data_IF_591194850017
#
_entry.id   IF_591194850017
#
_cell.length_a   1.000
_cell.length_b   1.000
_cell.length_c   1.000
_cell.angle_alpha   90.00
_cell.angle_beta   90.00
_cell.angle_gamma   90.00
#
_symmetry.space_group_name_H-M   'P 1'
#
loop_
_entity.id
_entity.type
_entity.pdbx_description
1 polymer ?
#
# COMPACT_ATOMS: atom_id res chain seq x y z
N UNK A 1 -17.54 -8.59 6.16
CA UNK A 1 -16.52 -9.53 5.35
C UNK A 1 -15.19 -9.20 5.82
N UNK A 2 -13.99 -9.68 6.13
CA UNK A 2 -12.97 -9.16 6.20
C UNK A 2 -12.15 -9.08 4.63
N UNK A 3 -11.84 -7.72 4.43
CA UNK A 3 -11.29 -7.64 2.99
C UNK A 3 -9.88 -7.85 3.28
N UNK A 4 -9.13 -9.25 3.19
CA UNK A 4 -7.64 -9.65 3.03
C UNK A 4 -7.22 -8.70 2.37
N UNK A 5 -7.59 -8.30 0.98
CA UNK A 5 -6.83 -7.55 0.03
C UNK A 5 -6.61 -6.49 0.97
N UNK A 6 -7.55 -5.30 1.55
CA UNK A 6 -7.44 -4.50 1.87
C UNK A 6 -6.63 -4.45 3.05
N UNK A 7 -6.61 -5.36 3.98
CA UNK A 7 -5.55 -5.69 5.04
C UNK A 7 -4.06 -5.62 4.53
N UNK A 8 -3.87 -6.79 3.13
CA UNK A 8 -2.61 -6.79 2.76
C UNK A 8 -1.92 -5.70 2.42
N UNK A 9 -2.67 -4.60 1.34
CA UNK A 9 -2.71 -3.38 0.74
C UNK A 9 -1.83 -2.67 1.74
N UNK A 10 -2.77 -2.37 2.89
CA UNK A 10 -1.93 -1.48 3.92
C UNK A 10 -0.68 -2.43 4.47
N UNK A 11 -0.27 -3.65 4.82
CA UNK A 11 0.29 -3.98 4.94
C UNK A 11 1.99 -3.65 3.96
N UNK A 12 1.62 -3.87 3.00
CA UNK A 12 2.78 -3.63 2.02
C UNK A 12 2.87 -2.13 2.47
N UNK A 13 2.21 -1.09 1.95
CA UNK A 13 2.14 0.47 2.07
C UNK A 13 2.92 0.71 3.40
N UNK A 14 2.60 0.22 4.32
CA UNK A 14 3.44 0.37 5.72
C UNK A 14 4.95 -0.09 5.45
N UNK A 15 5.24 -1.14 5.58
CA UNK A 15 6.52 -1.52 4.91
C UNK A 15 7.25 -0.67 3.82
N UNK A 16 6.87 -0.48 3.01
CA UNK A 16 7.39 0.77 1.85
C UNK A 16 7.51 1.59 2.50
N UNK A 17 6.70 2.57 3.38
CA UNK A 17 7.18 3.98 4.22
C UNK A 17 8.23 3.59 5.66
N UNK A 18 8.16 2.40 6.12
CA UNK A 18 8.80 1.99 6.62
C UNK A 18 10.69 1.73 6.25
N UNK A 19 10.34 0.97 4.97
CA UNK A 19 12.22 1.37 4.41
C UNK A 19 12.17 2.61 3.77
N UNK A 20 11.21 3.69 3.19
CA UNK A 20 11.87 4.68 2.71
C UNK A 20 12.36 5.60 3.85
N UNK A 21 11.36 5.40 4.64
CA UNK A 21 12.28 6.36 6.10
C UNK A 21 13.73 5.94 6.36
N UNK A 22 13.52 4.66 6.51
CA UNK A 22 15.27 4.11 7.24
C UNK A 22 14.80 3.77 8.41
N UNK A 23 13.46 3.03 8.99
CA UNK A 23 13.34 2.37 9.80
C UNK A 23 13.53 0.59 9.48
N UNK A 24 13.34 0.13 8.31
CA UNK A 24 13.48 -1.07 7.99
C UNK A 24 14.60 -1.51 6.81
N UNK A 25 15.68 -2.54 6.52
CA UNK A 25 16.19 -2.70 5.61
C UNK A 25 15.82 -3.33 4.33
N UNK A 26 15.71 -2.54 3.35
CA UNK A 26 15.10 -3.00 2.17
C UNK A 26 15.38 -2.35 0.83
N UNK A 27 14.78 -3.21 -0.55
CA UNK A 27 14.36 -2.69 -1.85
C UNK A 27 12.78 -1.64 -2.07
N UNK A 28 13.39 0.04 -1.28
CA UNK A 28 12.44 0.71 -1.35
C UNK A 28 11.76 0.93 -2.68
N UNK A 29 12.40 0.80 -4.02
CA UNK A 29 11.52 0.68 -5.01
C UNK A 29 10.44 -0.85 -5.44
N UNK A 30 11.42 -1.48 -4.98
CA UNK A 30 10.49 -3.58 -5.37
C UNK A 30 9.50 -3.04 -4.31
N UNK A 31 10.08 -2.51 -2.99
CA UNK A 31 8.37 -2.40 -1.40
C UNK A 31 7.17 -1.71 -2.04
N UNK A 32 7.89 -0.09 -2.74
CA UNK A 32 6.47 0.95 -3.03
C UNK A 32 6.17 0.07 -4.61
N UNK A 33 6.85 -0.40 -5.55
CA UNK A 33 6.02 -1.52 -6.38
C UNK A 33 5.18 -2.40 -5.79
N UNK A 34 5.39 -3.52 -5.06
CA UNK A 34 4.15 -4.03 -4.73
C UNK A 34 3.27 -3.43 -3.97
N UNK A 35 3.91 -2.49 -3.16
CA UNK A 35 2.71 -1.98 -2.46
C UNK A 35 1.65 -1.11 -3.22
N UNK A 36 2.02 -0.88 -4.64
CA UNK A 36 1.21 -0.24 -5.46
C UNK A 36 0.07 -1.11 -6.37
N UNK A 37 0.56 -2.46 -6.48
CA UNK A 37 0.05 -3.88 -6.93
C UNK A 37 -0.83 -4.20 -5.89
N UNK A 38 -0.92 -4.18 -4.88
CA UNK A 38 -1.70 -4.53 -3.42
C UNK A 38 -2.79 -3.68 -3.65
N UNK A 39 -2.59 -2.42 -4.04
CA UNK A 39 -3.68 -1.28 -3.51
C UNK A 39 -4.40 -1.51 -4.59
N UNK A 40 -3.50 -1.35 -5.80
CA UNK A 40 -4.59 -1.57 -7.15
C UNK A 40 -5.83 -3.24 -7.10
N UNK A 41 -5.03 -4.11 -6.69
CA UNK A 41 -5.56 -5.21 -7.03
C UNK A 41 -6.69 -5.39 -5.35
N UNK A 42 -6.86 -4.83 -4.38
CA UNK A 42 -7.53 -4.56 -3.38
C UNK A 42 -8.80 -3.40 -3.62
N UNK A 43 -8.90 -2.75 -4.47
CA UNK A 43 -9.43 -1.48 -5.06
C UNK A 43 -10.80 -2.22 -5.18
N UNK A 44 -10.49 -3.23 -6.53
CA UNK A 44 -11.41 -3.67 -7.42
C UNK A 44 -12.24 -4.50 -6.23
N UNK A 45 -12.42 -5.10 -5.03
CA UNK A 45 -13.02 -5.53 -3.89
C UNK A 45 -13.38 -5.08 -3.16
N UNK A 46 -13.33 -3.65 -2.90
CA UNK A 46 -13.19 -2.44 -1.84
C UNK A 46 -14.76 -2.26 -1.33
N UNK A 47 -14.88 -2.05 -0.23
CA UNK A 47 -16.45 -1.25 -0.15
C UNK A 47 -15.91 0.80 -0.72
N UNK A 48 -16.98 1.53 -0.70
CA UNK A 48 -16.40 2.94 -0.92
C UNK A 48 -15.13 3.58 0.14
N UNK A 49 -15.76 3.33 1.52
CA UNK A 49 -14.61 4.07 2.30
C UNK A 49 -13.51 3.16 2.35
N UNK A 50 -13.22 1.93 1.98
CA UNK A 50 -12.04 1.27 2.09
C UNK A 50 -11.59 1.72 0.60
N UNK A 51 -12.10 1.81 -0.95
CA UNK A 51 -11.49 2.84 -1.97
C UNK A 51 -11.07 4.11 -1.20
N UNK A 52 -11.65 4.77 -0.41
CA UNK A 52 -10.77 6.29 -0.19
C UNK A 52 -9.68 6.03 0.60
N UNK A 53 -9.76 4.97 1.16
CA UNK A 53 -8.32 4.46 1.93
C UNK A 53 -7.35 4.16 1.41
N UNK A 54 -7.28 3.25 0.13
CA UNK A 54 -6.26 2.82 -0.36
C UNK A 54 -6.31 4.10 -1.61
N UNK A 55 -6.86 5.02 -1.95
CA UNK A 55 -6.60 6.35 -2.48
C UNK A 55 -5.53 6.88 -1.70
N UNK A 56 -5.68 7.01 -0.54
CA UNK A 56 -4.91 7.59 0.36
C UNK A 56 -3.18 6.97 0.23
N UNK A 57 -3.57 5.57 0.70
CA UNK A 57 -2.15 5.26 0.22
C UNK A 57 -1.63 5.19 -0.98
N UNK A 58 -2.68 4.98 -2.10
CA UNK A 58 -1.30 5.29 -3.57
C UNK A 58 -1.05 6.52 -3.67
N UNK A 59 -1.62 7.82 -3.06
CA UNK A 59 -1.28 8.57 -3.07
C UNK A 59 0.50 8.77 -1.73
N UNK A 60 0.27 8.44 -0.71
CA UNK A 60 1.69 7.88 -0.13
C UNK A 60 2.68 7.47 -1.01
N UNK A 61 1.90 6.58 -1.72
CA UNK A 61 3.20 5.70 -2.13
C UNK A 61 3.65 6.72 -3.38
N UNK A 62 2.97 6.93 -4.16
CA UNK A 62 3.77 8.30 -5.10
C UNK A 62 4.73 9.15 -4.86
N UNK A 63 4.57 9.66 -3.45
CA UNK A 63 5.60 10.82 -2.37
C UNK A 63 7.14 9.73 -2.53
N UNK A 64 7.11 8.32 -2.28
CA UNK A 64 8.28 7.53 -1.68
C UNK A 64 8.68 7.27 -3.08
N UNK A 65 8.64 8.04 -4.41
CA UNK A 65 8.85 7.64 -5.65
C UNK A 65 10.06 8.76 -6.44
#
# INVERSE_FOLDING_TARGET
MRNELFSQAKSFVQQAVMIANGFEDGDQEKAVSRAKNAVSSAYANSTDAERQQLHQFQDQLEKLQ
#
